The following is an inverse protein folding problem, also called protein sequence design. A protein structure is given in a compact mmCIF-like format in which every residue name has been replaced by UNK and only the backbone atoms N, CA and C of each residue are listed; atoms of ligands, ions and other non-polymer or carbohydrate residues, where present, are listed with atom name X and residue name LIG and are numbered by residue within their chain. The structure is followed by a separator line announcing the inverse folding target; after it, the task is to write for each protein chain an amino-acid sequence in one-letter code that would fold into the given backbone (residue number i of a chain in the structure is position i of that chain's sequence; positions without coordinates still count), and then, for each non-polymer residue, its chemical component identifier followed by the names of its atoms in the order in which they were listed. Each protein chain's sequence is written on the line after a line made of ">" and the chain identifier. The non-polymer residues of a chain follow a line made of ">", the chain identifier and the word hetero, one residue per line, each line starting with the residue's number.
data_IF_740912447356
#
_entry.id   IF_740912447356
#
_cell.length_a   1.000
_cell.length_b   1.000
_cell.length_c   1.000
_cell.angle_alpha   90.00
_cell.angle_beta   90.00
_cell.angle_gamma   90.00
#
_symmetry.space_group_name_H-M   'P 1'
#
loop_
_entity.id
_entity.type
_entity.pdbx_description
1 polymer ?
#
# COMPACT_ATOMS: atom_id res chain seq x y z
N UNK A 1 -58.67 8.98 -27.23
CA UNK A 1 -58.70 9.32 -28.34
C UNK A 1 -60.34 8.61 -28.40
N UNK A 2 -61.54 9.47 -28.56
CA UNK A 2 -62.88 8.83 -28.60
C UNK A 2 -63.33 9.47 -29.45
N UNK A 3 -63.51 9.31 -30.40
CA UNK A 3 -64.38 9.69 -31.71
C UNK A 3 -64.76 8.58 -32.38
N UNK A 4 -66.44 7.80 -32.04
CA UNK A 4 -66.95 6.99 -33.45
C UNK A 4 -68.02 6.73 -32.41
N UNK A 5 -68.58 7.52 -32.06
CA UNK A 5 -70.15 7.14 -31.96
C UNK A 5 -70.88 7.79 -33.13
N UNK A 6 -71.20 6.83 -34.45
CA UNK A 6 -72.29 7.10 -35.01
C UNK A 6 -73.62 7.25 -34.58
N UNK A 7 -74.38 7.83 -34.33
CA UNK A 7 -75.69 8.29 -33.92
C UNK A 7 -75.89 8.68 -35.38
N UNK A 8 -76.54 7.47 -36.20
CA UNK A 8 -77.27 8.02 -37.17
C UNK A 8 -78.32 6.51 -37.62
N UNK A 9 -79.65 6.89 -37.19
CA UNK A 9 -80.36 6.39 -38.48
C UNK A 9 -82.35 6.41 -36.79
N UNK A 10 -81.82 7.76 -36.78
CA UNK A 10 -83.78 7.77 -36.29
C UNK A 10 -84.30 8.14 -37.65
N UNK A 11 -85.16 7.18 -38.38
CA UNK A 11 -86.10 7.91 -39.50
C UNK A 11 -87.20 8.31 -39.37
N UNK A 12 -86.88 10.17 -38.92
CA UNK A 12 -87.99 11.39 -39.11
C UNK A 12 -88.29 10.95 -40.30
N UNK A 13 -89.68 9.95 -40.43
CA UNK A 13 -90.78 9.57 -41.29
C UNK A 13 -92.29 10.15 -40.50
N UNK A 14 -92.41 11.31 -40.08
CA UNK A 14 -93.56 11.56 -39.31
C UNK A 14 -95.11 10.59 -40.26
N UNK A 15 -95.97 9.75 -39.37
CA UNK A 15 -96.50 9.27 -40.56
C UNK A 15 -97.51 10.11 -41.15
N UNK A 16 -97.75 10.01 -42.53
CA UNK A 16 -98.65 10.81 -43.38
C UNK A 16 -99.63 10.35 -42.60
N UNK A 17 -100.63 11.42 -42.05
CA UNK A 17 -102.05 10.65 -41.82
C UNK A 17 -102.68 11.41 -42.81
N UNK A 18 -103.12 10.01 -43.79
CA UNK A 18 -103.56 9.43 -45.35
C UNK A 18 -105.00 10.04 -44.34
N UNK A 19 -105.34 11.90 -45.36
CA UNK A 19 -106.73 12.60 -45.62
C UNK A 19 -107.00 12.06 -46.71
N UNK A 20 -107.69 11.14 -47.01
CA UNK A 20 -107.96 10.43 -48.37
C UNK A 20 -108.90 10.50 -47.83
N UNK A 21 -109.99 11.48 -47.51
CA UNK A 21 -111.95 11.19 -47.66
C UNK A 21 -112.00 11.08 -48.75
N UNK A 22 -113.02 9.29 -49.29
CA UNK A 22 -113.32 9.18 -50.54
C UNK A 22 -114.26 10.00 -50.91
N UNK A 23 -114.40 10.33 -51.78
CA UNK A 23 -115.66 11.27 -52.64
C UNK A 23 -117.00 11.07 -51.84
N UNK A 24 -117.87 12.44 -51.70
CA UNK A 24 -118.67 12.44 -51.22
C UNK A 24 -119.77 11.82 -52.27
N UNK A 25 -120.06 10.58 -51.95
CA UNK A 25 -120.93 10.28 -52.83
C UNK A 25 -122.68 10.81 -52.06
N UNK A 26 -123.33 11.50 -53.05
CA UNK A 26 -124.51 12.23 -51.98
C UNK A 26 -125.73 11.59 -51.71
N UNK A 27 -125.26 10.82 -50.52
CA UNK A 27 -126.78 10.12 -50.53
C UNK A 27 -127.91 10.81 -49.62
N UNK A 28 -127.95 11.85 -49.69
CA UNK A 28 -128.94 12.82 -49.28
C UNK A 28 -130.00 12.83 -50.72
N UNK A 29 -129.06 12.96 -52.10
CA UNK A 29 -130.00 13.02 -53.40
C UNK A 29 -130.44 11.32 -53.75
N UNK A 30 -129.45 10.84 -53.17
CA UNK A 30 -130.71 9.12 -54.00
C UNK A 30 -131.21 8.62 -52.98
N UNK A 31 -131.14 9.47 -51.38
CA UNK A 31 -132.69 8.92 -50.68
C UNK A 31 -133.68 9.79 -50.87
N UNK A 32 -133.90 11.33 -51.24
CA UNK A 32 -134.82 11.90 -51.96
C UNK A 32 -136.01 11.35 -53.12
N UNK A 33 -134.69 10.71 -54.11
CA UNK A 33 -135.07 10.06 -55.46
C UNK A 33 -136.05 9.16 -55.39
N UNK A 34 -135.00 7.91 -53.76
CA UNK A 34 -136.44 6.56 -53.55
C UNK A 34 -137.51 6.90 -52.81
N UNK A 35 -137.96 8.28 -52.31
CA UNK A 35 -139.38 8.89 -51.61
C UNK A 35 -140.17 9.11 -53.19
N UNK A 36 -140.13 9.63 -53.84
CA UNK A 36 -140.96 10.27 -55.31
C UNK A 36 -141.19 9.03 -56.30
N UNK A 37 -140.11 8.55 -56.34
CA UNK A 37 -140.04 7.08 -58.10
C UNK A 37 -140.96 6.13 -57.65
N UNK A 38 -141.63 6.11 -57.96
CA UNK A 38 -143.46 4.75 -58.17
C UNK A 38 -142.84 3.67 -59.30
N UNK A 39 -141.52 3.70 -59.98
CA UNK A 39 -141.49 2.48 -60.71
C UNK A 39 -140.32 1.73 -59.96
N UNK A 40 -140.77 0.23 -59.61
CA UNK A 40 -139.78 -0.48 -58.74
C UNK A 40 -138.69 -0.97 -59.62
N UNK A 41 -138.27 -0.79 -60.75
CA UNK A 41 -136.50 -1.23 -61.66
C UNK A 41 -135.86 0.09 -61.39
N UNK A 42 -135.92 1.47 -61.43
CA UNK A 42 -135.78 2.47 -61.50
C UNK A 42 -135.33 2.00 -59.37
N UNK A 43 -135.93 1.95 -58.81
CA UNK A 43 -135.55 2.10 -57.44
C UNK A 43 -134.46 1.10 -56.57
N UNK A 44 -134.69 -0.27 -57.55
CA UNK A 44 -133.69 -1.28 -57.63
C UNK A 44 -132.99 -0.61 -57.99
N UNK A 45 -132.24 0.12 -59.15
CA UNK A 45 -131.07 0.16 -59.32
C UNK A 45 -130.17 1.77 -58.47
N UNK A 46 -131.16 2.44 -57.89
CA UNK A 46 -130.73 3.26 -56.84
C UNK A 46 -130.41 2.17 -55.32
N UNK A 47 -130.94 1.73 -55.14
CA UNK A 47 -130.83 0.65 -54.04
C UNK A 47 -129.99 -0.29 -54.55
N UNK A 48 -129.27 -0.50 -55.55
CA UNK A 48 -128.30 -1.33 -55.67
C UNK A 48 -126.79 -0.20 -55.45
N UNK A 49 -127.02 0.69 -56.31
CA UNK A 49 -125.71 1.83 -56.04
C UNK A 49 -125.53 2.17 -54.53
N UNK A 50 -126.38 2.22 -53.98
CA UNK A 50 -126.23 2.84 -52.54
C UNK A 50 -125.33 1.51 -51.62
N UNK A 51 -125.93 0.34 -51.92
CA UNK A 51 -125.64 -1.07 -51.11
C UNK A 51 -123.82 -0.78 -51.88
N UNK A 52 -123.49 -0.74 -53.27
CA UNK A 52 -122.06 -1.16 -53.81
C UNK A 52 -121.24 0.10 -52.82
N UNK A 53 -122.10 0.99 -53.01
CA UNK A 53 -121.27 2.59 -52.31
C UNK A 53 -121.01 1.81 -50.80
N UNK A 54 -121.77 1.46 -49.97
CA UNK A 54 -121.67 1.33 -48.56
C UNK A 54 -120.77 0.08 -48.33
N UNK A 55 -120.96 -0.91 -49.49
CA UNK A 55 -119.73 -2.20 -49.39
C UNK A 55 -118.71 -1.54 -49.71
N UNK A 56 -118.05 -0.50 -50.46
CA UNK A 56 -116.89 0.12 -51.02
C UNK A 56 -116.42 0.61 -49.59
N UNK A 57 -117.08 1.82 -49.12
CA UNK A 57 -116.45 2.31 -47.90
C UNK A 57 -116.40 1.27 -46.37
N UNK A 58 -117.06 0.12 -46.54
CA UNK A 58 -117.35 -0.87 -45.70
C UNK A 58 -115.47 -1.67 -45.75
N UNK A 59 -115.19 -1.70 -47.17
CA UNK A 59 -114.17 -2.46 -47.27
C UNK A 59 -112.74 -1.40 -47.26
N UNK A 60 -112.87 0.10 -47.43
CA UNK A 60 -112.17 1.07 -47.08
C UNK A 60 -111.46 1.56 -45.77
N UNK A 61 -112.76 1.49 -45.13
CA UNK A 61 -112.81 1.47 -43.70
C UNK A 61 -112.26 0.37 -42.88
N UNK A 62 -111.99 -1.15 -43.73
CA UNK A 62 -111.49 -2.51 -43.51
C UNK A 62 -110.19 -1.94 -43.69
N UNK A 63 -109.86 -1.56 -45.03
CA UNK A 63 -108.34 -1.23 -44.82
C UNK A 63 -107.98 -0.29 -44.24
N UNK A 64 -108.32 1.25 -43.88
CA UNK A 64 -107.67 1.70 -43.47
C UNK A 64 -107.37 1.42 -41.46
N UNK A 65 -108.61 0.75 -41.57
CA UNK A 65 -108.01 -0.16 -39.68
C UNK A 65 -107.40 -1.07 -39.92
N UNK A 66 -106.93 -2.13 -41.03
CA UNK A 66 -105.89 -2.80 -41.25
C UNK A 66 -104.32 -1.78 -40.80
N UNK A 67 -104.43 -1.06 -41.70
CA UNK A 67 -103.57 -0.11 -41.69
C UNK A 67 -102.82 0.80 -40.56
N UNK A 68 -104.13 0.94 -39.95
CA UNK A 68 -103.70 1.90 -38.50
C UNK A 68 -103.38 1.17 -37.09
N UNK A 69 -104.23 -0.37 -37.66
CA UNK A 69 -103.52 -2.17 -36.75
C UNK A 69 -102.48 -1.80 -37.08
N UNK A 70 -101.63 -1.83 -37.93
CA UNK A 70 -100.24 -2.01 -38.43
C UNK A 70 -99.62 -0.86 -37.86
N UNK A 71 -99.57 0.22 -38.32
CA UNK A 71 -99.24 1.62 -37.85
C UNK A 71 -98.94 1.38 -36.41
N UNK A 72 -99.86 1.07 -35.46
CA UNK A 72 -99.91 0.55 -34.41
C UNK A 72 -99.16 -0.35 -33.63
N UNK A 73 -98.76 -1.53 -34.39
CA UNK A 73 -98.27 -2.49 -34.20
C UNK A 73 -96.17 -1.88 -34.38
N UNK A 74 -96.17 -0.89 -35.44
CA UNK A 74 -94.72 -0.82 -35.66
C UNK A 74 -94.74 0.40 -34.57
N UNK A 75 -95.78 1.32 -34.10
CA UNK A 75 -95.46 2.50 -33.04
C UNK A 75 -95.08 2.11 -31.80
N UNK A 76 -96.00 0.51 -31.47
CA UNK A 76 -95.11 0.05 -30.19
C UNK A 76 -93.94 -0.64 -30.19
N UNK A 77 -93.93 -0.85 -31.63
CA UNK A 77 -91.90 -1.76 -31.67
C UNK A 77 -91.38 -0.85 -31.39
N UNK A 78 -91.16 0.38 -31.94
CA UNK A 78 -90.15 1.56 -31.98
C UNK A 78 -90.35 2.48 -30.91
N UNK A 79 -91.14 2.08 -29.72
CA UNK A 79 -91.34 2.43 -28.22
C UNK A 79 -90.67 1.13 -27.55
N UNK A 80 -90.84 0.11 -27.90
CA UNK A 80 -90.23 -0.98 -26.84
C UNK A 80 -88.25 -0.63 -27.42
N UNK A 81 -88.40 -0.42 -28.67
CA UNK A 81 -86.81 -0.32 -28.74
C UNK A 81 -86.34 1.06 -28.11
N UNK A 82 -86.55 1.90 -28.48
CA UNK A 82 -87.07 3.19 -27.70
C UNK A 82 -86.16 3.32 -26.10
N UNK A 83 -87.07 2.59 -25.31
CA UNK A 83 -87.36 1.77 -24.08
C UNK A 83 -85.53 1.10 -23.76
N UNK A 84 -85.38 0.37 -24.76
CA UNK A 84 -84.22 -0.66 -24.18
C UNK A 84 -82.87 -0.04 -24.59
N UNK A 85 -83.26 1.29 -25.96
CA UNK A 85 -81.55 1.90 -25.92
C UNK A 85 -81.56 2.85 -24.85
N UNK A 86 -82.70 3.50 -24.23
CA UNK A 86 -82.82 4.09 -22.75
C UNK A 86 -81.84 3.56 -22.01
N UNK A 87 -82.67 2.52 -21.43
CA UNK A 87 -81.77 1.59 -20.54
C UNK A 87 -80.68 1.21 -20.70
N UNK A 88 -79.94 1.17 -22.01
CA UNK A 88 -78.71 0.53 -22.56
C UNK A 88 -77.77 1.92 -22.11
N UNK A 89 -78.28 3.18 -22.58
CA UNK A 89 -77.62 4.56 -22.07
C UNK A 89 -77.43 4.52 -20.89
N UNK A 90 -78.43 4.34 -20.15
CA UNK A 90 -78.33 4.53 -18.67
C UNK A 90 -76.83 3.49 -17.91
N UNK A 91 -76.70 2.35 -18.38
CA UNK A 91 -75.93 1.34 -18.05
C UNK A 91 -74.86 1.82 -18.40
N UNK A 92 -74.75 2.35 -19.93
CA UNK A 92 -73.01 3.11 -20.16
C UNK A 92 -72.63 4.32 -19.52
N UNK A 93 -73.40 5.32 -19.03
CA UNK A 93 -73.54 6.63 -17.97
C UNK A 93 -72.85 5.87 -16.79
N UNK A 94 -73.53 4.86 -16.25
CA UNK A 94 -73.26 4.18 -15.19
C UNK A 94 -71.40 4.00 -15.31
N UNK A 95 -71.39 3.14 -16.69
CA UNK A 95 -70.46 2.10 -16.19
C UNK A 95 -68.95 3.36 -16.63
N UNK A 96 -69.36 4.41 -17.02
CA UNK A 96 -68.31 5.16 -17.69
C UNK A 96 -67.79 6.13 -16.27
N UNK A 97 -69.01 6.59 -15.32
CA UNK A 97 -69.08 6.88 -14.26
C UNK A 97 -68.05 6.36 -13.34
N UNK A 98 -68.09 4.87 -13.06
CA UNK A 98 -67.42 4.20 -12.34
C UNK A 98 -66.00 4.00 -12.90
N UNK A 99 -66.27 3.90 -14.51
CA UNK A 99 -64.36 4.08 -14.68
C UNK A 99 -63.98 4.88 -14.88
N UNK A 100 -64.28 6.09 -14.51
CA UNK A 100 -63.93 7.72 -14.48
C UNK A 100 -63.17 7.80 -12.95
N UNK A 101 -64.42 7.11 -12.32
CA UNK A 101 -63.65 7.10 -10.92
C UNK A 101 -62.72 6.60 -10.32
N UNK A 102 -62.76 5.18 -10.93
CA UNK A 102 -61.23 4.40 -11.22
C UNK A 102 -60.14 5.15 -11.61
N UNK A 103 -59.98 5.97 -12.53
CA UNK A 103 -58.75 6.37 -13.17
C UNK A 103 -58.24 7.27 -12.69
N UNK A 104 -59.21 8.33 -12.03
CA UNK A 104 -58.95 9.31 -10.83
C UNK A 104 -58.32 8.78 -9.55
N UNK A 105 -58.78 7.72 -8.95
CA UNK A 105 -58.01 7.35 -8.30
C UNK A 105 -56.58 5.83 -8.28
N UNK A 106 -56.50 5.99 -9.61
CA UNK A 106 -55.07 5.31 -9.93
C UNK A 106 -54.46 6.23 -10.59
N UNK A 107 -54.38 7.63 -11.15
CA UNK A 107 -54.01 8.93 -11.00
C UNK A 107 -53.18 9.42 -9.52
N UNK A 108 -53.80 9.19 -8.81
CA UNK A 108 -53.63 9.82 -7.13
C UNK A 108 -52.79 8.80 -6.39
N UNK A 109 -52.54 7.59 -6.92
CA UNK A 109 -51.79 6.39 -6.29
C UNK A 109 -50.44 6.47 -7.25
N UNK A 110 -50.84 7.24 -8.60
CA UNK A 110 -49.46 7.59 -9.33
C UNK A 110 -49.09 8.46 -8.52
N UNK A 111 -49.64 9.33 -8.60
CA UNK A 111 -48.85 10.35 -7.98
C UNK A 111 -48.23 10.59 -6.83
N UNK A 112 -48.58 10.01 -5.84
CA UNK A 112 -47.86 9.42 -4.55
C UNK A 112 -46.93 8.28 -4.53
N UNK A 113 -46.93 7.84 -5.80
CA UNK A 113 -45.79 6.98 -5.88
C UNK A 113 -44.37 7.53 -6.18
N UNK A 114 -45.37 8.58 -7.54
CA UNK A 114 -43.74 9.19 -8.07
C UNK A 114 -43.50 9.96 -7.03
N UNK A 115 -44.24 10.87 -6.37
CA UNK A 115 -43.60 11.68 -5.06
C UNK A 115 -42.53 10.48 -4.04
N UNK A 116 -42.95 9.31 -3.39
CA UNK A 116 -42.26 8.76 -2.57
C UNK A 116 -40.97 7.92 -3.11
N UNK A 117 -41.06 7.88 -4.36
CA UNK A 117 -39.94 7.84 -5.39
C UNK A 117 -38.70 8.83 -5.63
N UNK A 118 -39.22 9.94 -5.51
CA UNK A 118 -38.06 10.93 -5.32
C UNK A 118 -37.73 11.63 -4.10
N UNK A 119 -38.85 11.16 -3.32
CA UNK A 119 -38.09 11.65 -1.46
C UNK A 119 -36.92 9.84 -1.65
N UNK A 120 -37.27 9.12 -2.03
CA UNK A 120 -36.31 7.58 -1.26
C UNK A 120 -35.44 7.91 -2.19
N UNK A 121 -35.52 8.40 -3.45
CA UNK A 121 -33.79 9.01 -4.09
C UNK A 121 -33.40 10.00 -3.74
N UNK A 122 -33.81 10.85 -3.48
CA UNK A 122 -32.69 12.06 -2.94
C UNK A 122 -32.45 11.49 -1.37
N UNK A 123 -33.04 11.24 -0.71
CA UNK A 123 -32.62 10.33 0.43
C UNK A 123 -31.18 9.36 0.30
N UNK A 124 -31.38 8.50 -0.72
CA UNK A 124 -30.32 7.76 -0.88
C UNK A 124 -29.45 8.71 -1.33
N UNK A 125 -29.32 9.78 -1.99
CA UNK A 125 -27.76 10.62 -2.40
C UNK A 125 -27.57 10.91 -1.81
N UNK A 126 -28.67 11.93 -0.35
CA UNK A 126 -27.89 13.04 0.54
C UNK A 126 -27.11 11.49 1.61
N UNK A 127 -27.92 11.02 1.43
CA UNK A 127 -26.71 9.47 2.59
C UNK A 127 -25.33 9.01 1.63
N UNK A 128 -25.24 8.70 0.60
CA UNK A 128 -24.65 8.74 -0.65
C UNK A 128 -22.92 9.96 -0.30
N UNK A 129 -23.60 11.03 -0.22
CA UNK A 129 -23.18 12.14 -0.25
C UNK A 129 -22.02 12.44 0.70
N UNK A 130 -22.95 11.90 1.98
CA UNK A 130 -22.37 11.94 3.68
C UNK A 130 -21.77 11.04 3.85
N UNK A 131 -21.50 9.71 3.08
CA UNK A 131 -20.49 8.72 2.95
C UNK A 131 -18.97 9.07 2.53
N UNK A 132 -19.48 9.59 1.21
CA UNK A 132 -18.78 10.36 0.55
C UNK A 132 -17.52 11.08 1.32
N UNK A 133 -18.24 12.55 1.76
CA UNK A 133 -17.02 13.12 2.22
C UNK A 133 -17.01 13.03 3.58
N UNK A 134 -17.63 11.80 4.54
CA UNK A 134 -17.01 10.82 5.63
C UNK A 134 -15.25 10.42 5.29
N UNK A 135 -15.77 9.07 3.55
CA UNK A 135 -14.75 8.88 3.59
C UNK A 135 -13.33 9.69 3.02
N UNK A 136 -13.84 10.78 2.47
CA UNK A 136 -12.58 11.68 2.02
C UNK A 136 -12.11 12.29 3.13
N UNK A 137 -12.71 12.77 4.14
CA UNK A 137 -12.09 13.36 5.56
C UNK A 137 -11.25 12.05 6.05
N UNK A 138 -11.97 11.30 6.21
CA UNK A 138 -10.77 9.75 6.81
C UNK A 138 -9.61 10.08 6.06
N UNK A 139 -9.43 9.95 4.68
CA UNK A 139 -8.34 10.07 3.39
C UNK A 139 -7.42 11.20 3.75
N UNK A 140 -7.98 12.25 3.51
CA UNK A 140 -7.53 13.55 4.07
C UNK A 140 -6.59 13.36 5.50
N UNK A 141 -6.99 12.98 6.41
CA UNK A 141 -6.35 12.39 8.19
C UNK A 141 -5.34 11.81 7.73
N UNK A 142 -5.72 10.84 7.34
CA UNK A 142 -4.63 9.84 7.29
C UNK A 142 -3.36 10.46 6.15
N UNK A 143 -3.40 10.98 5.01
CA UNK A 143 -2.66 11.64 4.10
C UNK A 143 -1.74 12.59 5.21
N UNK A 144 -2.34 13.61 5.92
CA UNK A 144 -1.24 13.94 6.50
C UNK A 144 -0.76 13.54 7.79
N UNK A 145 -1.23 12.67 8.26
CA UNK A 145 -0.26 11.69 8.95
C UNK A 145 0.25 10.89 8.52
N UNK A 146 0.58 10.74 6.94
CA UNK A 146 2.33 9.98 6.09
C UNK A 146 2.68 10.53 5.95
N UNK A 147 2.68 12.28 5.38
CA UNK A 147 3.32 13.17 5.28
C UNK A 147 3.97 13.59 6.48
N UNK A 148 3.58 13.79 7.68
CA UNK A 148 4.28 13.56 9.10
C UNK A 148 4.91 13.01 9.29
N UNK A 149 5.08 11.65 9.33
CA UNK A 149 5.54 11.10 9.61
C UNK A 149 6.86 10.58 8.29
N UNK A 150 6.65 10.77 7.02
CA UNK A 150 8.03 10.97 5.84
C UNK A 150 8.88 11.86 5.90
N UNK A 151 8.39 12.89 6.60
CA UNK A 151 9.21 14.35 7.12
C UNK A 151 9.87 13.34 7.94
N UNK A 152 9.62 13.04 9.39
CA UNK A 152 10.58 12.72 10.34
C UNK A 152 11.28 11.39 9.61
N UNK A 153 10.93 10.69 9.03
CA UNK A 153 11.88 9.76 8.47
C UNK A 153 12.87 10.45 7.68
N UNK A 154 12.91 11.04 7.01
CA UNK A 154 13.64 12.01 6.20
C UNK A 154 14.40 12.36 6.98
N UNK A 155 14.55 13.38 7.95
CA UNK A 155 15.24 13.96 9.05
C UNK A 155 15.76 12.84 9.87
N UNK A 156 15.45 11.96 10.19
CA UNK A 156 16.23 11.01 10.88
C UNK A 156 17.30 10.42 9.56
N UNK A 157 16.97 10.30 8.21
CA UNK A 157 17.92 9.62 7.87
C UNK A 157 18.72 10.73 6.77
N UNK A 158 18.73 11.70 7.01
CA UNK A 158 19.77 12.84 7.14
C UNK A 158 20.75 12.77 8.07
N UNK A 159 19.97 12.55 9.47
CA UNK A 159 20.38 12.71 10.38
C UNK A 159 21.82 11.14 10.37
N UNK A 160 21.58 10.63 10.17
CA UNK A 160 21.77 9.02 10.45
C UNK A 160 23.02 8.47 9.52
N UNK A 161 22.89 9.21 8.16
CA UNK A 161 24.10 9.61 6.80
C UNK A 161 25.03 10.44 7.37
N UNK A 162 24.61 11.48 8.37
CA UNK A 162 25.95 12.29 9.02
C UNK A 162 26.86 11.73 9.65
N UNK A 163 25.89 11.10 10.18
CA UNK A 163 26.71 10.17 11.70
C UNK A 163 27.58 8.93 10.79
N UNK A 164 27.29 8.17 9.49
CA UNK A 164 27.71 7.69 9.14
C UNK A 164 28.94 8.28 8.48
N UNK A 165 29.34 9.42 7.83
CA UNK A 165 30.20 9.94 7.47
C UNK A 165 31.27 10.61 8.72
N UNK A 166 30.53 10.47 9.78
CA UNK A 166 31.47 11.20 11.11
C UNK A 166 32.07 9.65 11.01
N UNK A 167 31.66 8.63 11.20
CA UNK A 167 32.67 7.34 11.19
C UNK A 167 33.37 7.02 10.58
N UNK A 168 33.21 7.04 9.47
CA UNK A 168 33.86 6.66 8.10
C UNK A 168 35.34 7.43 8.06
N UNK A 169 34.78 8.97 8.87
CA UNK A 169 35.98 9.68 8.58
C UNK A 169 37.15 9.20 10.07
N UNK A 170 36.27 9.10 11.06
CA UNK A 170 37.09 8.13 12.51
C UNK A 170 38.01 6.79 12.14
N UNK A 171 37.22 6.30 11.19
CA UNK A 171 37.60 4.78 10.51
C UNK A 171 39.07 4.91 10.18
N UNK A 172 38.53 6.15 9.01
CA UNK A 172 39.84 6.18 8.33
C UNK A 172 40.96 6.79 8.85
N UNK A 173 41.11 8.02 10.26
CA UNK A 173 42.03 8.34 11.06
C UNK A 173 42.79 7.00 11.61
N UNK A 174 42.33 6.49 12.55
CA UNK A 174 42.30 5.29 13.04
C UNK A 174 43.10 4.10 12.56
N UNK A 175 42.45 3.73 11.17
CA UNK A 175 43.10 3.28 10.35
C UNK A 175 44.84 3.46 10.31
N UNK A 176 45.12 5.10 9.56
CA UNK A 176 46.02 5.33 9.80
C UNK A 176 47.62 5.43 10.80
N UNK A 177 46.61 5.59 11.72
CA UNK A 177 47.49 5.32 13.31
C UNK A 177 48.04 4.30 13.90
N UNK A 178 47.03 2.81 13.32
CA UNK A 178 47.49 1.87 13.39
C UNK A 178 48.38 1.50 11.96
N UNK A 179 48.69 1.63 11.39
CA UNK A 179 49.57 1.73 10.31
C UNK A 179 50.88 2.51 10.66
N UNK A 180 50.77 3.65 11.18
CA UNK A 180 51.79 4.47 12.22
C UNK A 180 52.33 3.48 12.85
N UNK A 181 51.68 3.48 13.57
CA UNK A 181 52.33 2.17 15.20
C UNK A 181 52.71 0.85 14.77
N UNK A 182 52.47 0.42 13.53
CA UNK A 182 53.08 -0.87 12.95
C UNK A 182 54.17 -0.39 12.29
N UNK A 183 54.60 0.61 11.46
CA UNK A 183 55.60 0.83 11.42
C UNK A 183 56.72 1.20 12.22
N UNK A 184 56.22 1.54 13.22
CA UNK A 184 57.09 1.96 14.20
C UNK A 184 57.46 1.55 14.87
N UNK A 185 56.77 0.09 15.32
CA UNK A 185 57.00 -1.19 15.98
C UNK A 185 58.16 -2.11 15.22
N UNK A 186 57.80 -1.94 13.90
CA UNK A 186 58.89 -2.66 13.14
C UNK A 186 60.39 -2.28 12.93
N UNK A 187 60.30 -0.53 12.88
CA UNK A 187 61.59 -0.38 13.38
C UNK A 187 62.10 -0.16 14.58
N UNK A 188 61.50 -0.09 15.44
CA UNK A 188 61.97 -0.81 17.19
C UNK A 188 62.34 -1.99 16.71
N UNK A 189 61.51 -2.89 16.72
CA UNK A 189 62.37 -4.05 16.36
C UNK A 189 63.74 -4.42 15.79
N UNK A 190 63.43 -4.24 14.06
CA UNK A 190 64.64 -4.00 13.29
C UNK A 190 66.29 -3.30 14.28
N UNK A 191 65.96 -2.20 14.93
CA UNK A 191 66.66 -1.50 15.47
C UNK A 191 67.00 -2.23 17.05
N UNK A 192 66.14 -2.90 17.53
CA UNK A 192 66.81 -4.05 18.64
C UNK A 192 67.20 -5.02 18.34
N UNK A 193 67.36 -5.88 17.43
CA UNK A 193 68.22 -6.82 16.29
C UNK A 193 69.34 -5.88 15.94
N UNK A 194 69.46 -5.36 15.74
CA UNK A 194 70.87 -4.63 15.13
C UNK A 194 71.51 -4.40 16.53
N UNK A 195 71.05 -3.71 17.45
CA UNK A 195 71.70 -3.34 18.59
C UNK A 195 72.13 -4.98 19.42
N UNK A 196 71.15 -6.07 19.31
CA UNK A 196 71.74 -7.62 19.78
C UNK A 196 72.58 -7.99 18.99
N UNK A 197 72.68 -7.96 17.84
CA UNK A 197 74.11 -8.35 16.71
C UNK A 197 75.16 -7.34 17.15
N UNK A 198 75.30 -6.42 17.16
CA UNK A 198 76.21 -5.48 17.53
C UNK A 198 76.77 -6.11 18.86
N UNK A 199 75.81 -6.16 20.03
CA UNK A 199 76.59 -7.01 21.24
C UNK A 199 77.22 -8.18 21.10
N UNK A 200 76.60 -9.24 20.12
CA UNK A 200 77.62 -10.16 20.51
C UNK A 200 78.31 -10.21 19.25
N UNK A 201 78.34 -9.31 18.51
CA UNK A 201 79.87 -9.42 17.87
C UNK A 201 81.07 -8.74 18.43
N UNK A 202 80.63 -7.62 19.98
CA UNK A 202 81.58 -6.86 20.66
C UNK A 202 81.94 -7.82 22.18
N UNK A 203 80.75 -8.83 22.55
CA UNK A 203 81.03 -10.07 23.34
C UNK A 203 81.95 -10.63 22.87
N UNK A 204 82.18 -11.20 21.84
CA UNK A 204 82.95 -12.06 20.99
C UNK A 204 84.19 -11.58 20.64
N UNK A 205 84.42 -10.21 20.28
CA UNK A 205 85.53 -9.83 20.44
C UNK A 205 86.46 -9.29 22.03
N UNK A 206 85.75 -9.25 22.88
CA UNK A 206 86.31 -9.00 24.29
C UNK A 206 86.49 -10.26 24.79
N UNK A 207 85.50 -11.46 24.31
CA UNK A 207 86.25 -12.45 24.53
C UNK A 207 87.67 -13.36 24.08
N UNK A 208 87.39 -13.03 22.59
CA UNK A 208 89.58 -13.15 22.02
C UNK A 208 90.33 -12.41 22.69
N UNK A 209 89.79 -11.17 22.70
CA UNK A 209 90.54 -10.31 23.47
C UNK A 209 91.35 -10.70 25.03
N UNK A 210 90.44 -11.23 26.06
CA UNK A 210 90.50 -12.21 27.37
C UNK A 210 91.64 -13.14 27.02
N UNK A 211 90.95 -14.54 26.05
CA UNK A 211 92.06 -15.19 25.90
C UNK A 211 93.47 -14.96 25.32
N UNK A 212 93.69 -13.68 24.51
CA UNK A 212 95.27 -13.54 24.13
C UNK A 212 95.41 -13.02 25.56
N UNK A 213 94.94 -12.25 26.22
CA UNK A 213 95.81 -11.63 27.56
C UNK A 213 96.05 -12.65 28.74
N UNK A 214 95.18 -13.57 28.36
CA UNK A 214 95.37 -14.75 29.33
C UNK A 214 96.21 -15.21 29.00
N UNK A 215 96.71 -16.17 27.49
CA UNK A 215 97.93 -16.42 27.34
C UNK A 215 98.68 -15.86 27.38
N UNK A 216 99.03 -14.37 26.99
CA UNK A 216 100.12 -13.86 27.24
C UNK A 216 100.40 -13.92 28.58
N UNK A 217 99.35 -13.32 29.94
CA UNK A 217 99.82 -13.30 31.60
C UNK A 217 100.70 -14.74 31.81
N UNK A 218 100.51 -16.26 30.82
CA UNK A 218 100.40 -17.45 31.24
C UNK A 218 102.36 -17.34 30.77
N UNK A 219 102.18 -16.92 29.54
CA UNK A 219 103.37 -16.54 29.10
C UNK A 219 104.70 -15.93 30.40
N UNK A 220 104.22 -15.08 30.79
CA UNK A 220 105.10 -14.14 31.27
C UNK A 220 105.53 -14.73 33.02
N UNK A 221 104.00 -15.31 33.58
CA UNK A 221 104.29 -16.55 34.31
C UNK A 221 105.25 -17.40 34.20
N UNK A 222 105.48 -18.31 33.03
CA UNK A 222 106.54 -19.17 33.18
C UNK A 222 108.09 -18.06 32.97
N UNK A 223 108.27 -17.33 31.94
CA UNK A 223 109.17 -16.76 31.99
C UNK A 223 109.84 -16.11 33.65
N UNK A 224 108.72 -15.52 34.69
CA UNK A 224 109.03 -15.21 35.86
C UNK A 224 109.79 -16.42 36.29
N UNK A 225 108.85 -17.81 36.73
CA UNK A 225 109.58 -19.26 37.11
C UNK A 225 110.73 -19.32 36.85
N UNK A 226 111.05 -19.26 35.52
CA UNK A 226 112.74 -19.22 35.17
C UNK A 226 113.49 -18.49 35.35
N UNK A 227 112.98 -17.00 35.46
CA UNK A 227 113.97 -16.20 35.84
C UNK A 227 114.24 -16.20 37.58
N UNK A 228 112.85 -16.86 38.45
CA UNK A 228 113.55 -16.66 39.96
C UNK A 228 114.30 -18.12 40.05
N UNK A 229 114.22 -19.37 39.39
CA UNK A 229 114.85 -20.15 39.51
C UNK A 229 116.70 -19.66 38.84
N UNK A 230 116.95 -19.14 37.79
CA UNK A 230 117.96 -18.34 38.11
C UNK A 230 118.32 -17.97 38.76
N UNK A 231 118.02 -16.50 39.50
CA UNK A 231 118.50 -15.82 40.52
C UNK A 231 118.60 -16.91 41.61
N UNK A 232 117.70 -17.69 42.27
CA UNK A 232 118.33 -18.83 43.20
C UNK A 232 119.64 -19.46 42.85
N UNK A 233 119.66 -20.07 41.86
CA UNK A 233 121.10 -20.25 41.13
C UNK A 233 122.77 -19.46 41.69
N UNK A 234 121.72 -18.37 40.90
CA UNK A 234 123.14 -17.11 41.29
C UNK A 234 123.57 -16.83 42.36
N UNK A 235 121.90 -16.94 43.56
CA UNK A 235 122.08 -16.74 44.79
C UNK A 235 122.88 -17.77 45.34
N UNK A 236 122.99 -18.59 45.54
CA UNK A 236 123.85 -20.15 45.79
C UNK A 236 125.60 -19.65 45.65
N UNK A 237 125.34 -19.57 44.13
CA UNK A 237 126.84 -19.72 43.84
C UNK A 237 127.55 -18.55 44.21
N UNK A 238 126.48 -17.34 44.65
CA UNK A 238 127.49 -15.80 44.71
C UNK A 238 127.81 -16.00 47.02
N UNK A 239 126.84 -17.06 47.24
CA UNK A 239 126.92 -17.03 48.70
C UNK A 239 127.81 -18.20 48.65
N UNK A 240 128.33 -19.24 47.65
CA UNK A 240 129.33 -20.00 48.05
C UNK A 240 130.79 -19.26 47.23
N UNK A 241 130.81 -18.97 47.07
CA UNK A 241 131.75 -17.25 46.96
C UNK A 241 131.94 -16.88 48.00
N UNK A 242 131.05 -16.33 48.67
CA UNK A 242 131.49 -15.58 49.65
C UNK A 242 132.01 -16.16 50.86
N UNK A 243 131.26 -17.53 50.67
CA UNK A 243 132.13 -18.64 51.76
C UNK A 243 133.77 -18.71 51.70
N UNK A 244 134.26 -19.06 50.35
CA UNK A 244 135.17 -19.39 49.90
C UNK A 244 136.41 -17.90 49.91
N UNK A 245 135.39 -16.80 49.67
CA UNK A 245 136.65 -15.61 50.24
C UNK A 245 136.91 -15.56 51.29
N UNK A 246 135.57 -15.72 52.44
CA UNK A 246 135.93 -15.69 53.89
C UNK A 246 136.72 -16.65 54.05
N UNK A 247 136.96 -18.26 54.11
CA UNK A 247 138.05 -18.98 53.92
C UNK A 247 139.35 -18.66 53.85
N UNK A 248 139.46 -17.81 52.55
CA UNK A 248 140.46 -17.51 51.91
C UNK A 248 141.36 -16.04 52.94
N UNK A 249 140.13 -15.10 53.40
CA UNK A 249 140.36 -14.38 54.22
C UNK A 249 140.94 -14.67 55.85
N UNK A 250 140.58 -15.45 56.00
CA UNK A 250 140.97 -16.39 57.16
C UNK A 250 142.46 -16.81 57.04
N UNK A 251 142.69 -17.88 56.32
CA UNK A 251 144.10 -18.34 55.82
C UNK A 251 144.93 -17.52 55.41
N UNK A 252 144.32 -16.42 54.80
CA UNK A 252 145.32 -15.18 54.97
C UNK A 252 145.78 -14.51 56.01
N UNK A 253 144.61 -14.93 56.76
CA UNK A 253 144.94 -13.80 58.55
C UNK A 253 145.89 -15.20 59.14
N UNK A 254 146.10 -16.70 59.44
CA UNK A 254 146.68 -17.31 59.60
C UNK A 254 148.22 -17.11 59.20
N UNK A 255 147.77 -17.12 57.71
CA UNK A 255 149.41 -16.88 57.37
C UNK A 255 150.31 -15.92 57.69
N UNK A 256 149.44 -14.57 58.01
CA UNK A 256 150.01 -13.42 58.66
C UNK A 256 150.18 -13.62 59.96
N UNK A 257 149.31 -14.19 61.22
CA UNK A 257 149.96 -14.79 62.26
C UNK A 257 151.19 -15.29 62.28
N UNK A 258 151.54 -16.37 61.46
CA UNK A 258 152.27 -17.11 61.29
C UNK A 258 153.81 -16.41 60.43
N UNK A 259 153.84 -15.91 60.23
CA UNK A 259 154.84 -15.05 59.77
C UNK A 259 155.13 -13.88 60.84
N UNK A 260 154.32 -13.47 61.40
CA UNK A 260 154.45 -12.16 63.04
C UNK A 260 155.29 -13.40 63.72
N UNK A 261 154.80 -14.75 64.15
CA UNK A 261 155.43 -15.34 65.30
C UNK A 261 156.73 -16.09 64.65
N UNK A 262 157.01 -15.97 63.43
CA UNK A 262 158.09 -16.08 62.89
C UNK A 262 159.28 -14.89 62.84
N UNK A 263 158.55 -13.94 63.17
CA UNK A 263 159.35 -12.52 63.04
C UNK A 263 159.61 -12.10 64.52
N UNK A 264 158.58 -12.80 65.81
CA UNK A 264 159.07 -12.74 67.20
C UNK A 264 160.23 -13.82 67.29
N UNK A 265 160.11 -14.90 66.92
CA UNK A 265 161.54 -15.80 66.92
C UNK A 265 162.16 -15.16 66.22
N UNK A 266 162.14 -14.78 65.42
CA UNK A 266 163.80 -14.31 64.98
C UNK A 266 164.26 -12.77 65.77
N UNK A 267 163.13 -11.89 66.26
CA UNK A 267 163.48 -10.84 67.88
C UNK A 267 163.79 -11.89 68.75
N UNK A 268 163.68 -12.88 69.08
CA UNK A 268 163.97 -13.31 70.44
C UNK A 268 165.41 -13.82 69.99
N UNK A 269 165.75 -14.20 68.81
CA UNK A 269 167.00 -14.85 68.78
C UNK A 269 168.01 -14.19 67.58
N UNK A 270 167.60 -12.15 67.77
CA UNK A 270 168.72 -10.95 67.52
C UNK A 270 168.60 -10.74 69.03
N UNK A 271 167.68 -11.10 70.48
CA UNK A 271 168.40 -10.52 71.70
C UNK A 271 168.70 -11.82 72.50
N UNK A 272 169.16 -12.75 72.02
CA UNK A 272 169.45 -13.74 73.00
C UNK A 272 171.56 -13.64 72.11
N UNK A 273 171.46 -13.31 71.13
CA UNK A 273 172.91 -12.98 70.58
C UNK A 273 173.67 -11.64 70.81
N UNK A 274 172.49 -10.78 72.19
CA UNK A 274 173.58 -9.65 72.51
C UNK A 274 174.05 -9.31 73.78
N UNK A 275 173.79 -10.69 74.39
CA UNK A 275 174.51 -11.42 75.91
C UNK A 275 175.85 -11.63 75.33
#
# INVERSE_FOLDING_TARGET
>A
MLANLRLSNIPTKLPKVLTSQPPPFNLKECASLAKEETEPEILKEYIKQLLIYSQEQTDNISKLNNELKEANKELDSWKSKAIRTQDEIIVLKEHMQITTAKLVTLEEQFVEWQSKLVDQHQQEVDLLQQDFEHTKSVLENKIDVLKVQNKAQKEETERLTSRISDLVETTTYVTKLADFTEQKSAIYDSRFEDMQRALEVEKKKFSDELVIVTKRRMEIQNELIILEEEYDRLRTSYSEQCLLVNDLRDENRELRELIRDSEELFKTMEDISLE
#
